data_IF_582817414544
#
_entry.id   IF_582817414544
#
_cell.length_a   1.000
_cell.length_b   1.000
_cell.length_c   1.000
_cell.angle_alpha   90.00
_cell.angle_beta   90.00
_cell.angle_gamma   90.00
#
_symmetry.space_group_name_H-M   'P 1'
#
loop_
_entity.id
_entity.type
_entity.pdbx_description
1 polymer ?
#
# COMPACT_ATOMS: atom_id res chain seq x y z
N UNK A 1 1.33 -15.31 13.10
CA UNK A 1 0.50 -15.54 11.95
C UNK A 1 0.69 -15.36 10.40
N UNK A 2 1.52 -16.18 9.97
CA UNK A 2 2.25 -16.17 8.40
C UNK A 2 0.90 -15.57 7.56
N UNK A 3 0.76 -14.37 6.53
CA UNK A 3 0.05 -14.45 5.75
C UNK A 3 0.83 -14.86 4.62
N UNK A 4 -0.34 -15.54 3.93
CA UNK A 4 0.25 -16.13 2.12
C UNK A 4 1.29 -15.36 1.46
N UNK A 5 2.34 -15.23 1.17
CA UNK A 5 3.15 -14.22 0.33
C UNK A 5 2.29 -13.69 -1.09
N UNK A 6 1.48 -14.40 -1.57
CA UNK A 6 0.36 -14.03 -2.28
C UNK A 6 -0.56 -13.00 -2.38
N UNK A 7 -0.87 -13.03 -1.10
CA UNK A 7 -1.66 -11.66 -0.51
C UNK A 7 -0.98 -11.05 -0.56
N UNK A 8 0.05 -10.42 0.17
CA UNK A 8 1.21 -9.60 0.23
C UNK A 8 1.27 -9.11 -1.63
N UNK A 9 2.22 -9.70 -1.95
CA UNK A 9 1.89 -9.52 -3.17
C UNK A 9 0.86 -8.78 -4.06
N UNK A 10 -0.34 -9.00 -3.89
CA UNK A 10 -2.07 -8.61 -4.45
C UNK A 10 -1.93 -7.29 -4.02
N UNK A 11 -2.02 -6.87 -2.54
CA UNK A 11 -2.06 -6.12 -1.83
C UNK A 11 -0.86 -4.70 -2.21
N UNK A 12 0.46 -5.11 -2.38
CA UNK A 12 1.64 -4.53 -3.39
C UNK A 12 0.54 -4.05 -4.54
N UNK A 13 0.57 -5.03 -5.25
CA UNK A 13 -0.05 -4.43 -6.43
C UNK A 13 -1.41 -3.32 -6.66
N UNK A 14 -1.93 -3.64 -5.71
CA UNK A 14 -3.20 -2.65 -5.42
C UNK A 14 -2.96 -1.31 -5.65
N UNK A 15 -1.61 -1.32 -4.25
CA UNK A 15 -1.31 0.08 -3.65
C UNK A 15 -0.57 0.65 -4.54
N UNK A 16 0.54 0.03 -6.23
CA UNK A 16 0.91 0.44 -6.95
C UNK A 16 0.17 0.75 -8.20
N UNK A 17 -1.24 0.16 -8.30
CA UNK A 17 -2.11 0.80 -9.30
C UNK A 17 -2.68 2.01 -8.80
N UNK A 18 -3.38 2.33 -7.42
CA UNK A 18 -3.73 3.59 -6.92
C UNK A 18 -2.82 4.53 -7.11
N UNK A 19 -1.67 4.14 -7.01
CA UNK A 19 -0.64 5.13 -7.22
C UNK A 19 0.31 5.16 -8.38
N UNK A 20 0.02 4.79 -9.22
CA UNK A 20 0.13 4.74 -11.19
C UNK A 20 -0.88 6.00 -11.64
N UNK A 21 -2.21 5.40 -11.12
CA UNK A 21 -3.18 5.93 -11.72
C UNK A 21 -3.71 7.19 -11.11
N UNK A 22 -3.16 8.01 -10.08
CA UNK A 22 -2.96 9.44 -9.18
C UNK A 22 -1.40 9.98 -10.30
N UNK A 23 -0.74 9.18 -10.70
CA UNK A 23 0.47 9.92 -11.68
C UNK A 23 1.43 9.97 -10.19
N UNK A 24 1.32 9.49 -8.79
CA UNK A 24 2.08 9.89 -7.97
C UNK A 24 3.29 8.96 -7.71
N UNK A 25 4.66 9.42 -6.91
CA UNK A 25 5.97 8.66 -7.15
C UNK A 25 5.75 8.15 -5.61
N UNK A 26 6.89 6.87 -5.47
CA UNK A 26 6.79 6.32 -4.22
C UNK A 26 7.00 7.43 -3.22
N UNK A 27 7.52 8.38 -3.46
CA UNK A 27 8.31 9.62 -2.39
C UNK A 27 7.25 10.43 -1.91
N UNK A 28 6.21 10.95 -2.94
CA UNK A 28 5.14 11.87 -2.60
C UNK A 28 4.14 10.78 -1.65
N UNK A 29 3.69 9.32 -2.47
CA UNK A 29 2.88 8.90 -1.19
C UNK A 29 3.42 8.66 -0.04
N UNK A 30 4.87 8.38 0.24
CA UNK A 30 5.16 8.16 1.40
C UNK A 30 5.40 9.08 2.53
N UNK A 31 5.38 10.54 1.49
CA UNK A 31 5.38 11.68 2.62
C UNK A 31 3.96 11.87 3.03
N UNK A 32 2.82 11.54 1.90
CA UNK A 32 1.51 11.93 2.19
C UNK A 32 0.75 11.28 3.34
N UNK A 33 1.23 10.09 3.32
CA UNK A 33 0.99 8.67 4.05
C UNK A 33 1.95 8.27 6.02
N UNK A 34 3.05 9.29 5.66
CA UNK A 34 3.88 9.39 6.78
C UNK A 34 4.27 8.24 7.20
N UNK A 35 5.21 7.54 5.80
CA UNK A 35 6.25 6.54 5.91
C UNK A 35 6.99 6.79 5.37
N UNK A 36 8.41 6.13 5.45
CA UNK A 36 9.27 6.00 4.81
C UNK A 36 9.21 5.50 3.35
N UNK A 37 10.04 5.98 2.19
CA UNK A 37 9.78 5.26 0.93
C UNK A 37 10.46 4.32 0.80
N UNK A 38 11.31 3.63 1.92
CA UNK A 38 11.98 2.33 1.68
C UNK A 38 10.86 1.19 2.01
N UNK A 39 10.10 1.62 2.90
CA UNK A 39 8.86 1.02 3.59
C UNK A 39 7.60 1.06 2.81
N UNK A 40 7.25 1.81 1.70
CA UNK A 40 6.29 2.09 0.95
C UNK A 40 6.60 1.10 -0.49
N UNK A 41 7.89 1.12 -0.95
CA UNK A 41 8.67 0.17 -1.54
C UNK A 41 8.49 -1.31 -1.49
N UNK A 42 8.66 -1.63 -0.01
CA UNK A 42 8.30 -3.12 0.05
C UNK A 42 6.88 -3.19 0.19
N UNK A 43 5.77 -2.42 0.70
CA UNK A 43 4.46 -3.16 0.30
C UNK A 43 4.18 -3.04 -0.84
N UNK A 44 4.60 -2.50 -2.36
CA UNK A 44 4.28 -2.25 -3.16
C UNK A 44 5.10 -3.63 -3.86
N UNK A 45 6.14 -4.13 -3.04
CA UNK A 45 6.70 -5.23 -3.97
C UNK A 45 6.59 -6.84 -3.07
N UNK A 46 5.24 -6.20 -1.94
CA UNK A 46 4.69 -7.49 -1.34
C UNK A 46 5.67 -8.32 -0.68
N UNK A 47 6.87 -7.43 0.28
CA UNK A 47 7.82 -7.86 0.92
C UNK A 47 7.35 -7.57 2.11
N UNK A 48 6.99 -6.80 2.52
CA UNK A 48 6.56 -6.38 3.81
C UNK A 48 5.27 -6.28 4.29
N UNK A 49 4.58 -6.69 5.58
CA UNK A 49 3.18 -6.41 6.05
C UNK A 49 2.84 -5.54 6.02
N UNK A 50 1.69 -4.70 5.75
CA UNK A 50 1.28 -3.56 6.17
C UNK A 50 0.08 -3.24 7.39
N UNK A 51 0.45 -2.11 8.11
CA UNK A 51 -0.02 -2.07 9.44
C UNK A 51 -1.51 -1.80 9.04
N UNK A 52 -2.66 -2.39 10.21
CA UNK A 52 -3.83 -1.68 9.77
C UNK A 52 -4.19 0.05 9.80
N UNK A 53 -3.04 0.40 10.79
CA UNK A 53 -2.89 2.22 10.80
C UNK A 53 -2.65 2.99 9.47
N UNK A 54 -1.67 1.79 8.41
CA UNK A 54 -0.90 2.34 7.42
C UNK A 54 -2.03 2.38 6.53
N UNK A 55 -2.46 1.11 6.46
CA UNK A 55 -4.08 0.78 5.24
C UNK A 55 -4.45 1.49 5.34
N UNK A 56 -4.82 2.48 6.59
CA UNK A 56 -6.31 3.57 6.53
C UNK A 56 -5.55 4.96 5.83
N UNK A 57 -4.35 5.13 6.67
CA UNK A 57 -3.89 6.10 6.05
C UNK A 57 -3.71 6.32 4.67
N UNK A 58 -3.40 5.11 3.78
CA UNK A 58 -3.42 5.22 1.94
C UNK A 58 -4.65 5.29 1.60
N UNK A 59 -5.24 4.48 2.39
CA UNK A 59 -7.35 4.52 1.60
C UNK A 59 -7.45 5.87 2.18
N UNK A 60 -7.38 6.48 2.84
CA UNK A 60 -7.48 7.71 3.00
C UNK A 60 -6.68 8.94 2.08
N UNK A 61 -5.84 8.69 2.12
CA UNK A 61 -4.59 9.49 1.51
C UNK A 61 -5.62 8.59 -0.67
N UNK A 62 -5.59 7.65 -0.90
CA UNK A 62 -6.73 7.51 -2.07
C UNK A 62 -7.86 7.71 -2.14
N UNK A 63 -8.65 8.39 -1.24
CA UNK A 63 -10.21 8.50 -1.40
C UNK A 63 -11.17 7.26 -1.30
N UNK A 64 -10.42 5.83 -1.10
CA UNK A 64 -10.54 4.62 -1.32
C UNK A 64 -11.70 3.58 -0.32
N UNK A 65 -12.36 2.65 0.03
CA UNK A 65 -12.35 2.45 1.00
C UNK A 65 -10.97 1.05 1.46
N UNK A 66 -10.58 0.89 2.45
CA UNK A 66 -9.49 -0.02 3.07
C UNK A 66 -9.27 -0.96 2.40
N UNK A 67 -10.71 -1.80 2.56
CA UNK A 67 -10.76 -3.03 1.66
C UNK A 67 -10.35 -3.30 0.49
N UNK A 68 -10.42 -1.93 -0.46
CA UNK A 68 -9.90 -2.19 -1.55
C UNK A 68 -8.53 -2.48 -2.10
N UNK A 69 -8.35 -2.54 -0.86
CA UNK A 69 -6.44 -2.79 -1.23
C UNK A 69 -6.32 -3.92 -0.35
N UNK A 70 -7.45 -5.24 0.26
CA UNK A 70 -7.02 -6.03 0.38
C UNK A 70 -7.49 -7.08 -0.40
N UNK A 71 -6.86 -8.08 -0.96
CA UNK A 71 -7.10 -9.62 -1.71
C UNK A 71 -8.42 -10.24 -1.32
N UNK A 72 -8.99 -11.16 -1.75
CA UNK A 72 -10.07 -12.05 -1.22
C UNK A 72 -9.27 -13.09 -0.32
#
# INVERSE_FOLDING_TARGET
MEIDPERLREVGARLRTLREQRGETQIEVARAVEVHRTYLGRLESGRQNVTVGTLYRIADHFGVAAAVLLPD
#
